data_IF_434874804633
#
_entry.id   IF_434874804633
#
_cell.length_a   1.000
_cell.length_b   1.000
_cell.length_c   1.000
_cell.angle_alpha   90.00
_cell.angle_beta   90.00
_cell.angle_gamma   90.00
#
_symmetry.space_group_name_H-M   'P 1'
#
loop_
_entity.id
_entity.type
_entity.pdbx_description
1 polymer ?
#
# COMPACT_ATOMS: atom_id res chain seq x y z
N UNK A 1 39.60 27.02 38.48
CA UNK A 1 38.89 27.10 38.17
C UNK A 1 38.52 27.04 36.24
N UNK A 2 38.63 25.83 36.35
CA UNK A 2 38.26 25.27 34.86
C UNK A 2 38.07 24.02 34.15
N UNK A 3 37.14 23.08 35.12
CA UNK A 3 36.73 22.19 35.40
C UNK A 3 34.87 22.18 35.72
N UNK A 4 34.00 23.58 35.59
CA UNK A 4 32.75 23.78 36.02
C UNK A 4 32.63 24.19 34.23
N UNK A 5 33.60 24.03 33.50
CA UNK A 5 32.80 24.39 32.04
C UNK A 5 32.49 23.56 31.34
N UNK A 6 32.83 22.52 31.69
CA UNK A 6 32.66 20.94 31.14
C UNK A 6 31.15 20.46 31.07
N UNK A 7 30.90 20.74 32.09
CA UNK A 7 29.56 20.03 32.97
C UNK A 7 28.19 20.92 31.87
N UNK A 8 28.44 21.79 31.99
CA UNK A 8 27.55 22.90 31.24
C UNK A 8 27.40 22.11 29.99
N UNK A 9 28.68 22.25 29.43
CA UNK A 9 28.84 21.43 27.72
C UNK A 9 27.98 19.99 27.47
N UNK A 10 28.46 18.94 28.88
CA UNK A 10 27.31 18.32 28.51
C UNK A 10 25.54 18.02 28.62
N UNK A 11 25.46 19.21 29.50
CA UNK A 11 24.36 19.32 29.61
C UNK A 11 23.64 19.86 28.63
N UNK A 12 23.89 21.05 27.72
CA UNK A 12 23.85 20.95 26.83
C UNK A 12 23.66 20.42 25.16
N UNK A 13 24.91 19.59 25.03
CA UNK A 13 24.85 18.20 24.54
C UNK A 13 23.58 17.03 24.65
N UNK A 14 23.09 17.00 26.05
CA UNK A 14 21.97 15.80 26.34
C UNK A 14 21.04 16.35 25.58
N UNK A 15 20.77 18.21 26.31
CA UNK A 15 19.37 18.62 25.23
C UNK A 15 19.02 18.65 24.31
N UNK A 16 20.47 18.75 23.39
CA UNK A 16 20.29 18.86 22.04
C UNK A 16 20.14 17.22 21.21
N UNK A 17 20.93 16.25 21.86
CA UNK A 17 20.37 15.06 21.40
C UNK A 17 19.05 14.47 22.20
N UNK A 18 18.41 14.87 22.93
CA UNK A 18 17.31 14.77 23.34
C UNK A 18 16.13 15.27 22.09
N UNK A 19 16.39 16.96 21.93
CA UNK A 19 15.85 17.61 20.32
C UNK A 19 15.78 16.56 19.38
N UNK A 20 17.15 16.09 18.82
CA UNK A 20 17.28 15.32 17.61
C UNK A 20 16.56 13.95 17.93
N UNK A 21 16.34 13.29 18.76
CA UNK A 21 15.33 12.44 19.35
C UNK A 21 14.14 12.58 18.73
N UNK A 22 13.86 13.75 19.18
CA UNK A 22 12.35 14.54 18.99
C UNK A 22 11.97 14.52 17.58
N UNK A 23 13.18 15.00 16.80
CA UNK A 23 13.05 15.35 15.07
C UNK A 23 12.67 13.91 13.93
N UNK A 24 13.34 13.00 14.47
CA UNK A 24 13.12 11.28 14.13
C UNK A 24 12.03 11.43 14.26
N UNK A 25 10.78 11.28 14.62
CA UNK A 25 9.86 10.89 14.42
C UNK A 25 8.65 11.81 14.01
N UNK A 26 9.04 12.95 13.42
CA UNK A 26 8.32 13.93 13.46
C UNK A 26 7.72 14.33 11.55
N UNK A 27 8.54 13.75 10.58
CA UNK A 27 8.81 14.06 9.61
C UNK A 27 8.33 12.63 8.59
N UNK A 28 7.62 12.29 8.91
CA UNK A 28 6.90 11.35 7.69
C UNK A 28 5.94 12.47 7.70
N UNK A 29 5.78 12.76 6.68
CA UNK A 29 4.70 13.47 5.54
C UNK A 29 3.18 12.43 5.85
N UNK A 30 2.24 12.73 5.50
CA UNK A 30 0.94 11.77 5.27
C UNK A 30 0.76 11.27 4.03
N UNK A 31 1.99 11.08 4.03
CA UNK A 31 2.38 10.04 2.55
C UNK A 31 1.16 8.92 2.50
N UNK A 32 0.51 9.36 1.20
CA UNK A 32 -0.63 8.11 1.11
C UNK A 32 -0.50 6.85 1.67
N UNK A 33 -0.97 6.41 2.59
CA UNK A 33 -0.58 4.86 3.17
C UNK A 33 -0.50 3.66 2.20
N UNK A 34 0.46 2.75 2.58
CA UNK A 34 0.13 1.84 1.38
C UNK A 34 -0.76 1.03 1.69
N UNK A 35 -1.20 0.65 3.00
CA UNK A 35 -2.44 -0.27 3.18
C UNK A 35 -4.26 0.78 2.93
N UNK A 36 -3.64 1.99 2.73
CA UNK A 36 -4.61 2.78 1.58
C UNK A 36 -4.68 2.64 0.39
N UNK A 37 -3.75 2.27 -0.06
CA UNK A 37 -3.53 1.86 -1.54
C UNK A 37 -3.87 1.00 -2.03
N UNK A 38 -3.37 -0.14 -1.16
CA UNK A 38 -3.80 -1.82 -0.94
C UNK A 38 -5.75 -1.58 -1.08
N UNK A 39 -6.32 -1.40 -0.08
CA UNK A 39 -7.61 -1.62 0.06
C UNK A 39 -8.55 -1.04 -1.06
N UNK A 40 -7.42 0.35 -1.46
CA UNK A 40 -8.18 1.36 -2.55
C UNK A 40 -8.41 0.00 -4.35
N UNK A 41 -6.91 -0.26 -4.43
CA UNK A 41 -6.77 -1.55 -5.25
C UNK A 41 -7.58 -2.51 -4.67
N UNK A 42 -7.44 -3.46 -3.77
CA UNK A 42 -8.95 -4.51 -3.76
C UNK A 42 -10.11 -4.15 -4.52
N UNK A 43 -10.62 -2.73 -3.87
CA UNK A 43 -11.58 -2.04 -4.35
C UNK A 43 -12.38 -2.28 -5.91
N UNK A 44 -11.16 -1.45 -6.06
CA UNK A 44 -11.11 -1.77 -7.39
C UNK A 44 -11.40 -2.64 -8.83
N UNK A 45 -10.56 -4.21 -7.34
CA UNK A 45 -10.90 -5.55 -7.90
C UNK A 45 -12.02 -5.83 -8.19
N UNK A 46 -12.86 -5.08 -6.96
CA UNK A 46 -14.51 -5.81 -6.35
C UNK A 46 -15.19 -5.20 -8.03
N UNK A 47 -15.21 -3.74 -7.79
CA UNK A 47 -15.78 -3.35 -8.95
C UNK A 47 -15.57 -3.65 -10.50
N UNK A 48 -14.62 -4.47 -10.73
CA UNK A 48 -14.04 -4.63 -12.09
C UNK A 48 -14.86 -6.20 -12.37
N UNK A 49 -14.64 -6.93 -11.17
CA UNK A 49 -15.41 -7.89 -10.77
C UNK A 49 -17.18 -7.98 -11.53
N UNK A 50 -17.71 -7.44 -10.47
CA UNK A 50 -19.06 -6.57 -10.59
C UNK A 50 -19.30 -6.02 -11.83
N UNK A 51 -18.93 -5.34 -12.07
CA UNK A 51 -19.22 -4.55 -14.11
C UNK A 51 -18.78 -5.82 -14.97
N UNK A 52 -18.32 -6.64 -14.66
CA UNK A 52 -18.09 -7.70 -15.88
C UNK A 52 -19.63 -8.72 -15.85
N UNK A 53 -19.52 -9.25 -14.45
CA UNK A 53 -20.88 -9.76 -14.26
C UNK A 53 -21.96 -9.58 -15.09
N UNK A 54 -21.91 -8.14 -14.75
CA UNK A 54 -23.21 -7.31 -15.52
C UNK A 54 -23.42 -7.15 -17.03
N UNK A 55 -21.96 -6.95 -17.24
CA UNK A 55 -21.73 -7.39 -18.99
C UNK A 55 -21.90 -8.70 -19.17
N UNK A 56 -21.44 -9.89 -18.87
CA UNK A 56 -21.68 -11.11 -18.93
C UNK A 56 -23.40 -11.06 -19.10
N UNK A 57 -23.88 -11.10 -17.87
CA UNK A 57 -25.69 -10.74 -17.95
C UNK A 57 -26.41 -10.18 -19.00
N UNK A 58 -25.36 -9.05 -19.32
CA UNK A 58 -26.33 -8.40 -20.32
C UNK A 58 -25.81 -8.99 -22.36
N UNK A 59 -24.75 -9.49 -21.86
CA UNK A 59 -24.81 -10.47 -23.13
C UNK A 59 -25.31 -11.38 -23.23
N UNK A 60 -25.73 -12.27 -22.50
CA UNK A 60 -26.39 -13.26 -22.17
C UNK A 60 -28.04 -12.68 -22.59
N UNK A 61 -28.66 -11.77 -22.83
CA UNK A 61 -29.50 -10.99 -23.10
C UNK A 61 -29.81 -10.47 -24.61
N UNK A 62 -28.40 -11.00 -25.04
CA UNK A 62 -28.76 -10.23 -26.57
C UNK A 62 -28.69 -8.74 -26.58
N UNK A 63 -28.12 -8.24 -26.10
CA UNK A 63 -28.27 -6.84 -26.15
C UNK A 63 -26.77 -6.75 -27.48
N UNK A 64 -27.71 -5.46 -28.05
CA UNK A 64 -26.49 -5.27 -29.93
C UNK A 64 -25.15 -4.08 -29.26
N UNK A 65 -23.95 -4.54 -29.15
CA UNK A 65 -22.41 -3.64 -29.35
C UNK A 65 -21.95 -4.85 -28.51
N UNK A 66 -22.06 -5.66 -28.32
CA UNK A 66 -20.65 -6.53 -27.59
C UNK A 66 -20.16 -7.74 -28.51
N UNK A 67 -19.50 -7.51 -29.13
CA UNK A 67 -18.75 -8.54 -29.92
C UNK A 67 -18.02 -9.56 -28.67
N UNK A 68 -17.80 -10.86 -29.53
CA UNK A 68 -17.89 -11.87 -28.65
C UNK A 68 -16.37 -12.09 -28.36
N UNK A 69 -15.54 -11.68 -29.45
CA UNK A 69 -13.93 -11.02 -29.55
C UNK A 69 -13.24 -9.87 -28.31
N UNK A 70 -14.30 -9.22 -27.65
CA UNK A 70 -13.91 -8.14 -26.56
C UNK A 70 -14.15 -8.91 -25.23
N UNK A 71 -15.18 -9.81 -25.56
CA UNK A 71 -15.38 -10.87 -24.06
C UNK A 71 -14.56 -11.84 -23.62
N UNK A 72 -13.63 -12.56 -24.76
CA UNK A 72 -12.74 -12.81 -24.38
C UNK A 72 -11.73 -12.49 -24.00
N UNK A 73 -11.51 -11.20 -25.04
CA UNK A 73 -10.34 -10.51 -24.32
C UNK A 73 -10.27 -9.69 -22.95
N UNK A 74 -11.16 -9.34 -22.55
CA UNK A 74 -11.39 -9.13 -21.15
C UNK A 74 -11.31 -10.04 -20.69
N UNK A 75 -12.41 -11.46 -20.77
CA UNK A 75 -12.13 -12.54 -19.74
C UNK A 75 -10.41 -13.25 -19.03
N UNK A 76 -9.83 -12.81 -20.28
CA UNK A 76 -8.33 -13.10 -20.29
C UNK A 76 -7.71 -12.56 -19.38
N UNK A 77 -7.58 -10.92 -20.00
CA UNK A 77 -7.07 -9.45 -19.16
C UNK A 77 -7.48 -9.86 -17.31
N UNK A 78 -9.26 -10.40 -17.20
CA UNK A 78 -9.64 -10.21 -16.04
C UNK A 78 -8.78 -11.63 -15.23
N UNK A 79 -8.55 -12.60 -15.63
CA UNK A 79 -7.74 -14.12 -15.44
C UNK A 79 -6.47 -13.16 -14.98
N UNK A 80 -5.89 -12.59 -15.64
CA UNK A 80 -4.03 -12.54 -15.96
C UNK A 80 -3.92 -11.22 -14.57
N UNK A 81 -4.92 -10.38 -14.77
CA UNK A 81 -5.48 -9.28 -13.18
C UNK A 81 -5.55 -9.79 -11.75
N UNK A 82 -6.46 -10.76 -12.24
CA UNK A 82 -6.11 -11.41 -10.43
C UNK A 82 -5.39 -12.04 -10.01
N UNK A 83 -4.64 -12.75 -11.13
CA UNK A 83 -3.26 -13.69 -10.88
C UNK A 83 -2.11 -12.75 -10.37
N UNK A 84 -2.18 -11.70 -10.90
CA UNK A 84 -1.12 -10.47 -10.32
C UNK A 84 -1.49 -9.95 -8.98
N UNK A 85 -2.90 -9.77 -8.93
CA UNK A 85 -3.22 -9.67 -7.82
C UNK A 85 -2.97 -10.29 -6.53
N UNK A 86 -3.23 -11.67 -6.61
CA UNK A 86 -2.46 -12.65 -5.75
C UNK A 86 -0.86 -12.48 -5.61
N UNK A 87 -0.37 -12.43 -6.70
CA UNK A 87 1.32 -12.31 -6.09
C UNK A 87 1.09 -11.03 -4.97
N UNK A 88 0.66 -10.00 -5.74
CA UNK A 88 0.75 -8.20 -4.90
C UNK A 88 0.69 -9.06 -3.65
N UNK A 89 -1.08 -9.03 -3.22
CA UNK A 89 -1.22 -9.61 -1.63
C UNK A 89 -0.24 -10.35 -0.80
N UNK A 90 -0.05 -11.55 -1.74
CA UNK A 90 1.09 -12.34 -0.90
C UNK A 90 2.47 -11.03 -0.91
N UNK A 91 2.68 -10.51 -1.18
CA UNK A 91 4.15 -10.27 -0.85
C UNK A 91 3.74 -8.83 -0.40
N UNK A 92 3.11 -8.68 -0.15
CA UNK A 92 2.40 -7.77 0.78
C UNK A 92 2.08 -8.16 2.37
N UNK A 93 1.36 -9.21 2.23
CA UNK A 93 1.86 -10.03 4.03
C UNK A 93 2.81 -10.83 4.14
N UNK A 94 3.70 -10.48 3.26
CA UNK A 94 5.26 -11.07 3.06
C UNK A 94 5.98 -9.61 4.11
N UNK A 95 5.88 -9.12 3.31
CA UNK A 95 6.74 -7.28 3.37
C UNK A 95 6.13 -6.89 4.85
N UNK A 96 5.16 -7.49 5.10
CA UNK A 96 4.08 -6.64 6.59
C UNK A 96 4.64 -7.96 7.95
N UNK A 97 4.64 -8.98 7.62
CA UNK A 97 5.51 -9.78 8.68
C UNK A 97 6.94 -9.57 9.06
N UNK A 98 7.87 -9.20 7.87
CA UNK A 98 9.26 -9.10 7.44
C UNK A 98 9.47 -7.52 8.52
N UNK A 99 8.51 -6.88 8.49
CA UNK A 99 8.68 -5.43 9.02
C UNK A 99 8.76 -5.64 10.74
N UNK A 100 7.48 -6.57 11.10
CA UNK A 100 6.89 -7.42 12.46
C UNK A 100 8.36 -7.85 12.98
N UNK A 101 9.07 -8.85 12.32
CA UNK A 101 9.93 -9.49 12.00
C UNK A 101 11.44 -9.19 12.35
N UNK A 102 11.68 -7.67 12.05
CA UNK A 102 13.13 -6.74 11.91
C UNK A 102 12.55 -6.21 13.85
N UNK A 103 11.85 -6.02 14.47
CA UNK A 103 11.52 -5.27 15.49
C UNK A 103 11.74 -5.93 17.12
N UNK A 104 11.87 -7.66 16.86
CA UNK A 104 12.26 -7.76 18.07
C UNK A 104 13.84 -8.73 18.06
#
# INVERSE_FOLDING_TARGET
>A
MAIQGIEGVLSQLQATAMTARNQSVADQPPGVSFAGQLHAALDRISDKQNAARTQAERFTLGESGVALNDVMADLQKASVSLQMGLQVRNKLVSAYQEVMGMQV
#
